data_IF_510482774735
#
_entry.id   IF_510482774735
#
_cell.length_a   1.000
_cell.length_b   1.000
_cell.length_c   1.000
_cell.angle_alpha   90.00
_cell.angle_beta   90.00
_cell.angle_gamma   90.00
#
_symmetry.space_group_name_H-M   'P 1'
#
loop_
_entity.id
_entity.type
_entity.pdbx_description
1 polymer ?
#
# COMPACT_ATOMS: atom_id res chain seq x y z
N UNK A 1 -14.19 8.13 -9.02
CA UNK A 1 -13.07 7.34 -9.87
C UNK A 1 -12.72 6.34 -8.76
N UNK A 2 -13.10 5.13 -9.27
CA UNK A 2 -12.94 3.80 -8.45
C UNK A 2 -11.65 3.40 -7.21
N UNK A 3 -10.67 4.02 -7.81
CA UNK A 3 -9.31 4.43 -7.04
C UNK A 3 -9.48 5.23 -6.09
N UNK A 4 -10.49 6.16 -5.92
CA UNK A 4 -10.65 7.07 -4.99
C UNK A 4 -11.34 6.65 -3.81
N UNK A 5 -12.73 5.66 -4.44
CA UNK A 5 -13.34 5.08 -3.49
C UNK A 5 -12.40 3.80 -2.38
N UNK A 6 -11.85 3.38 -3.60
CA UNK A 6 -10.67 2.43 -2.62
C UNK A 6 -9.75 3.28 -1.62
N UNK A 7 -9.01 4.09 -1.98
CA UNK A 7 -8.25 5.01 -0.81
C UNK A 7 -9.29 5.60 0.33
N UNK A 8 -10.92 6.31 -0.03
CA UNK A 8 -11.80 6.31 1.11
C UNK A 8 -11.97 5.13 2.28
N UNK A 9 -12.10 3.75 1.05
CA UNK A 9 -12.49 3.04 2.54
C UNK A 9 -11.45 3.20 3.14
N UNK A 10 -9.81 2.98 2.57
CA UNK A 10 -8.55 2.60 3.22
C UNK A 10 -8.37 3.69 4.92
N UNK A 11 -9.26 5.28 4.38
CA UNK A 11 -8.90 6.10 5.21
C UNK A 11 -10.41 5.83 6.26
N UNK A 12 -11.37 5.62 6.30
CA UNK A 12 -12.55 4.97 6.95
C UNK A 12 -11.66 3.70 7.65
N UNK A 13 -11.53 2.63 7.53
CA UNK A 13 -10.81 2.05 7.87
C UNK A 13 -9.25 2.49 9.07
N UNK A 14 -8.88 3.10 8.59
CA UNK A 14 -7.66 3.75 9.43
C UNK A 14 -7.78 4.24 10.45
N UNK A 15 -9.27 5.33 10.37
CA UNK A 15 -9.87 6.43 11.56
C UNK A 15 -10.10 5.60 12.53
N UNK A 16 -10.79 4.18 12.30
CA UNK A 16 -11.33 3.14 13.10
C UNK A 16 -10.37 2.18 13.91
N UNK A 17 -9.17 2.23 13.59
CA UNK A 17 -7.76 1.46 13.90
C UNK A 17 -7.95 -0.25 13.23
N UNK A 18 -9.17 -0.10 12.12
CA UNK A 18 -9.19 -1.36 11.67
C UNK A 18 -7.79 -1.34 10.22
N UNK A 19 -6.41 -2.28 10.89
CA UNK A 19 -5.77 -2.78 10.50
C UNK A 19 -5.53 -3.70 9.32
N UNK A 20 -6.93 -4.32 9.48
CA UNK A 20 -7.70 -6.09 8.53
C UNK A 20 -7.94 -4.26 7.89
N UNK A 21 -9.10 -3.89 8.05
CA UNK A 21 -9.77 -3.02 6.76
C UNK A 21 -8.67 -2.04 5.65
N UNK A 22 -7.73 -1.60 6.58
CA UNK A 22 -6.80 -1.14 5.65
C UNK A 22 -5.55 -1.95 4.72
N UNK A 23 -5.61 -3.00 5.31
CA UNK A 23 -4.75 -4.00 4.74
C UNK A 23 -5.94 -4.65 3.33
N UNK A 24 -7.08 -4.90 3.73
CA UNK A 24 -8.06 -5.21 1.91
C UNK A 24 -7.79 -3.91 1.40
N UNK A 25 -7.97 -2.65 1.78
CA UNK A 25 -8.24 -1.68 1.03
C UNK A 25 -6.95 -1.47 -0.08
N UNK A 26 -5.86 -1.34 0.87
CA UNK A 26 -4.24 -1.11 -0.18
C UNK A 26 -4.79 -2.37 -1.36
N UNK A 27 -4.98 -3.89 -1.74
CA UNK A 27 -4.80 -4.41 -2.35
C UNK A 27 -5.86 -3.90 -3.29
N UNK A 28 -7.38 -4.02 -2.86
CA UNK A 28 -8.31 -3.37 -3.28
C UNK A 28 -8.21 -1.91 -4.33
N UNK A 29 -7.04 -1.14 -3.84
CA UNK A 29 -6.64 -0.23 -4.84
C UNK A 29 -5.39 -0.19 -5.68
N UNK A 30 -4.53 -1.53 -5.41
CA UNK A 30 -3.57 -1.71 -6.02
C UNK A 30 -4.30 -2.37 -8.04
N UNK A 31 -5.64 -3.42 -7.40
CA UNK A 31 -6.18 -3.89 -8.22
C UNK A 31 -6.76 -3.39 -9.56
N UNK A 32 -7.58 -2.35 -8.67
CA UNK A 32 -8.46 -1.19 -9.31
C UNK A 32 -6.97 -0.68 -10.43
N UNK A 33 -6.30 -0.13 -10.14
CA UNK A 33 -4.91 0.61 -10.74
C UNK A 33 -4.36 -0.48 -11.92
N UNK A 34 -4.56 -1.47 -11.64
CA UNK A 34 -3.92 -2.74 -12.47
C UNK A 34 -5.04 -2.86 -13.42
N UNK A 35 -6.49 -2.89 -13.29
CA UNK A 35 -7.36 -3.00 -14.18
C UNK A 35 -6.98 -1.68 -15.24
N UNK A 36 -6.39 -0.49 -15.02
CA UNK A 36 -6.32 0.60 -16.18
C UNK A 36 -4.74 0.31 -17.28
N UNK A 37 -4.68 -0.61 -17.03
CA UNK A 37 -3.25 -1.22 -16.98
C UNK A 37 -3.42 -1.79 -18.46
N UNK A 38 -3.21 -1.00 -19.92
CA UNK A 38 -3.37 -1.12 -21.55
C UNK A 38 -2.92 -2.39 -21.79
N UNK A 39 -1.55 -3.02 -20.87
CA UNK A 39 -1.01 -3.85 -21.56
C UNK A 39 -1.23 -4.92 -20.85
N UNK A 40 -1.59 -6.46 -21.20
CA UNK A 40 -1.91 -7.80 -20.53
C UNK A 40 -1.09 -8.40 -20.28
N UNK A 41 0.34 -8.34 -20.92
CA UNK A 41 1.71 -8.88 -20.12
C UNK A 41 1.94 -8.56 -19.14
N UNK A 42 2.25 -7.07 -19.12
CA UNK A 42 2.64 -6.30 -17.97
C UNK A 42 1.79 -6.04 -17.12
N UNK A 43 -0.16 -6.37 -16.88
CA UNK A 43 -0.72 -6.40 -15.90
C UNK A 43 -0.60 -8.45 -15.25
N UNK A 44 -0.58 -8.65 -16.40
CA UNK A 44 -0.51 -10.84 -15.95
C UNK A 44 1.38 -10.83 -14.95
N UNK A 45 2.26 -9.82 -15.44
CA UNK A 45 3.28 -9.95 -14.73
C UNK A 45 3.47 -8.99 -12.96
N UNK A 46 2.47 -7.88 -13.28
CA UNK A 46 2.13 -7.71 -11.76
C UNK A 46 1.58 -8.17 -11.02
N UNK A 47 0.20 -8.98 -11.49
CA UNK A 47 -0.63 -9.41 -10.19
C UNK A 47 0.10 -10.66 -9.92
N UNK A 48 1.36 -11.33 -10.79
CA UNK A 48 2.04 -13.06 -10.47
C UNK A 48 3.02 -11.85 -8.80
N UNK A 49 3.02 -10.61 -9.41
CA UNK A 49 4.12 -10.03 -7.81
C UNK A 49 3.14 -9.86 -6.65
N UNK A 50 1.83 -9.88 -6.69
CA UNK A 50 0.80 -9.28 -5.56
C UNK A 50 1.00 -10.21 -4.79
N UNK A 51 0.89 -11.87 -4.56
CA UNK A 51 0.96 -12.17 -3.67
C UNK A 51 2.16 -12.48 -2.67
N UNK A 52 3.11 -11.62 -3.00
CA UNK A 52 4.51 -11.48 -2.52
C UNK A 52 4.28 -10.23 -2.07
N UNK A 53 3.79 -8.75 -2.57
CA UNK A 53 3.52 -7.71 -1.97
C UNK A 53 2.44 -7.69 -0.08
N UNK A 54 2.07 -9.21 -0.71
CA UNK A 54 0.45 -9.42 0.50
C UNK A 54 0.87 -9.94 1.72
N UNK A 55 2.21 -10.90 1.59
CA UNK A 55 2.68 -11.51 2.24
C UNK A 55 3.37 -10.67 3.42
N UNK A 56 4.37 -9.77 2.36
CA UNK A 56 5.20 -8.83 3.32
C UNK A 56 4.61 -7.81 4.10
N UNK A 57 3.46 -7.04 3.22
CA UNK A 57 2.46 -6.05 4.36
C UNK A 57 1.62 -6.39 5.55
N UNK A 58 1.01 -7.78 5.24
CA UNK A 58 0.66 -8.60 5.99
C UNK A 58 1.73 -9.27 8.02
N UNK A 59 3.15 -9.40 7.30
CA UNK A 59 4.12 -9.16 8.39
C UNK A 59 4.60 -8.20 9.03
N UNK A 60 4.38 -6.87 7.40
CA UNK A 60 3.97 -5.64 8.88
C UNK A 60 3.01 -4.98 9.32
N UNK A 61 2.17 -5.44 9.27
CA UNK A 61 0.26 -5.50 9.77
C UNK A 61 0.70 -5.81 11.43
N UNK A 62 1.58 -7.69 11.29
CA UNK A 62 0.94 -8.11 12.69
C UNK A 62 1.92 -7.59 13.56
N UNK A 63 3.58 -7.15 12.92
CA UNK A 63 4.31 -6.84 13.66
C UNK A 63 4.32 -5.65 14.37
N UNK A 64 3.63 -4.77 13.42
CA UNK A 64 3.52 -3.32 13.89
C UNK A 64 2.58 -2.60 13.29
N UNK A 65 1.17 -2.64 13.82
CA UNK A 65 -0.08 -1.91 13.69
C UNK A 65 0.06 -0.21 13.46
N UNK A 66 0.87 0.28 14.21
CA UNK A 66 0.08 1.79 13.99
C UNK A 66 1.03 2.36 13.22
N UNK A 67 2.72 1.55 12.67
CA UNK A 67 3.10 1.91 12.04
C UNK A 67 2.68 1.91 10.25
N UNK A 68 1.83 0.68 10.36
CA UNK A 68 1.47 0.19 9.36
C UNK A 68 0.17 1.36 8.79
N UNK A 69 -0.71 1.63 9.77
CA UNK A 69 -1.38 3.31 9.64
C UNK A 69 -1.29 4.40 9.19
N UNK A 70 0.35 4.81 9.13
CA UNK A 70 1.14 5.72 8.74
C UNK A 70 1.05 5.59 7.37
N UNK A 71 1.11 4.67 6.41
CA UNK A 71 1.21 4.67 5.32
C UNK A 71 0.04 5.66 4.41
N UNK A 72 -0.75 5.89 5.15
CA UNK A 72 -1.83 6.16 4.25
C UNK A 72 -1.51 7.54 3.82
N UNK A 73 -0.43 8.63 4.27
CA UNK A 73 0.15 9.54 2.98
C UNK A 73 0.47 8.97 2.13
N UNK A 74 1.23 8.05 1.62
CA UNK A 74 1.46 7.92 0.64
C UNK A 74 -0.01 7.66 -0.65
N UNK A 75 -0.45 7.11 0.17
CA UNK A 75 -2.32 6.51 -0.88
C UNK A 75 -2.65 8.19 -1.05
N UNK A 76 -3.13 8.93 -0.26
CA UNK A 76 -2.94 10.52 -0.35
C UNK A 76 -2.48 11.08 -1.14
N UNK A 77 -1.62 11.01 -1.21
CA UNK A 77 -0.42 11.44 -2.00
C UNK A 77 -0.63 11.39 -3.78
N UNK A 78 -1.15 10.15 -4.16
CA UNK A 78 -1.01 9.48 -5.38
C UNK A 78 -2.30 9.85 -5.60
N UNK A 79 -3.23 9.77 -4.74
CA UNK A 79 -4.79 10.46 -5.71
C UNK A 79 -4.73 11.46 -5.73
N UNK A 80 -4.18 12.73 -5.07
CA UNK A 80 -4.26 13.90 -5.15
C UNK A 80 -3.73 14.33 -6.46
N UNK A 81 -2.41 13.44 -6.59
CA UNK A 81 -1.51 13.70 -7.92
C UNK A 81 -2.04 12.99 -9.52
N UNK A 82 -3.05 12.15 -8.93
CA UNK A 82 -4.03 11.62 -10.14
C UNK A 82 -5.24 13.14 -10.41
N UNK A 83 -5.65 13.37 -9.76
CA UNK A 83 -6.78 14.37 -9.53
C UNK A 83 -6.06 15.72 -9.87
N UNK A 84 -4.81 16.27 -9.98
CA UNK A 84 -4.10 17.40 -9.91
C UNK A 84 -3.77 17.26 -11.81
N UNK A 85 -3.88 15.73 -11.93
CA UNK A 85 -2.67 15.44 -13.22
C UNK A 85 -1.08 15.86 -12.91
N UNK A 86 -0.77 15.56 -11.69
CA UNK A 86 0.59 15.65 -11.56
C UNK A 86 1.26 14.29 -11.44
N UNK A 87 1.50 13.53 -12.66
CA UNK A 87 2.43 11.84 -13.33
C UNK A 87 3.09 11.68 -11.98
N UNK A 88 4.18 12.73 -12.03
CA UNK A 88 5.63 12.65 -11.46
C UNK A 88 5.61 12.78 -10.34
N UNK A 89 5.07 13.59 -9.12
CA UNK A 89 4.48 13.38 -7.97
C UNK A 89 3.93 12.54 -8.06
N UNK A 90 2.80 11.50 -8.33
CA UNK A 90 1.90 10.04 -8.05
C UNK A 90 3.00 8.99 -8.23
N UNK A 91 4.23 9.11 -9.47
CA UNK A 91 5.57 8.19 -9.34
C UNK A 91 5.72 8.40 -8.03
N UNK A 92 6.35 9.51 -7.50
CA UNK A 92 7.31 9.42 -6.19
C UNK A 92 6.99 9.23 -5.52
N UNK A 93 5.74 9.36 -5.20
CA UNK A 93 4.94 8.53 -3.53
C UNK A 93 4.52 7.62 -3.67
N UNK A 94 4.50 6.79 -4.44
CA UNK A 94 4.41 4.91 -4.98
C UNK A 94 5.69 4.89 -4.84
N UNK A 95 7.41 5.27 -5.33
CA UNK A 95 8.25 4.76 -5.14
C UNK A 95 8.63 4.89 -3.36
N UNK A 96 8.26 5.63 -2.94
CA UNK A 96 8.62 6.62 -1.40
C UNK A 96 7.52 5.09 -0.62
N UNK A 97 6.87 5.06 -0.87
CA UNK A 97 5.98 3.63 -0.40
C UNK A 97 6.48 2.72 -0.27
N UNK A 98 7.02 1.75 -1.90
CA UNK A 98 7.50 0.77 -1.73
C UNK A 98 9.05 0.69 -1.18
N UNK A 99 9.63 2.46 -0.80
CA UNK A 99 11.00 2.33 -0.62
C UNK A 99 10.55 1.80 1.30
N UNK A 100 9.28 2.46 1.90
CA UNK A 100 9.10 2.06 3.14
C UNK A 100 8.84 1.14 3.40
N UNK A 101 8.34 -0.27 2.91
CA UNK A 101 7.88 -1.33 2.79
C UNK A 101 9.58 -2.00 3.21
N UNK A 102 10.39 -1.89 2.64
CA UNK A 102 11.70 -2.64 3.19
C UNK A 102 12.01 -2.46 4.41
N UNK A 103 12.06 -0.59 4.55
CA UNK A 103 12.18 -0.28 5.98
C UNK A 103 11.42 -0.96 7.09
N UNK A 104 10.21 -1.00 6.61
CA UNK A 104 9.26 -1.60 7.77
C UNK A 104 9.27 -2.86 7.67
N UNK A 105 9.67 -3.73 6.83
CA UNK A 105 9.85 -5.57 6.72
C UNK A 105 11.31 -5.35 8.12
N UNK A 106 12.49 -4.82 7.60
CA UNK A 106 13.25 -5.11 8.20
C UNK A 106 13.31 -4.65 9.92
N UNK A 107 12.83 -3.28 9.96
CA UNK A 107 12.45 -3.03 11.35
C UNK A 107 11.51 -3.68 11.85
N UNK A 108 10.56 -4.64 11.19
CA UNK A 108 10.19 -5.86 12.12
C UNK A 108 10.73 -6.72 12.55
N UNK A 109 11.56 -7.60 12.11
CA UNK A 109 12.40 -8.92 11.68
C UNK A 109 13.55 -7.98 13.11
N UNK A 110 14.23 -6.76 13.16
CA UNK A 110 14.97 -6.31 14.27
C UNK A 110 14.57 -6.63 15.49
N UNK A 111 13.16 -6.29 15.99
CA UNK A 111 12.95 -6.58 17.32
C UNK A 111 12.34 -7.74 18.15
N UNK A 112 12.70 -8.87 17.08
CA UNK A 112 12.57 -10.29 17.55
C UNK A 112 14.69 -10.49 18.26
N UNK A 113 15.12 -9.81 17.76
CA UNK A 113 16.50 -10.15 18.67
C UNK A 113 17.13 -9.86 19.89
N UNK A 114 16.55 -9.15 20.67
CA UNK A 114 16.73 -8.50 21.84
C UNK A 114 16.09 -9.34 23.22
N UNK A 115 15.12 -10.45 22.75
CA UNK A 115 14.56 -11.29 24.04
C UNK A 115 14.83 -12.50 24.05
N UNK A 116 16.11 -13.35 22.82
CA UNK A 116 16.39 -14.67 22.77
C UNK A 116 17.62 -14.54 23.48
#
# INVERSE_FOLDING_TARGET
>A
MRLIHAYEQMAAAAEKGDAGGVYDAIFSFADVGLETVENPVLAGILQGLMPNAQRLQYLSLVVNRKRYLAKLSYFKTIVESLEARDVERGVQAMEAYVASEKIYALASFGRHRLHG
#
